data_IF_507125616799
#
_entry.id   IF_507125616799
#
_cell.length_a   1.000
_cell.length_b   1.000
_cell.length_c   1.000
_cell.angle_alpha   90.00
_cell.angle_beta   90.00
_cell.angle_gamma   90.00
#
_symmetry.space_group_name_H-M   'P 1'
#
loop_
_entity.id
_entity.type
_entity.pdbx_description
1 polymer ?
#
# COMPACT_ATOMS: atom_id res chain seq x y z
N UNK A 1 4.44 -9.27 -12.98
CA UNK A 1 4.00 -10.03 -11.89
C UNK A 1 4.41 -9.40 -10.78
N UNK A 2 3.48 -9.02 -9.47
CA UNK A 2 4.21 -8.76 -8.63
C UNK A 2 4.48 -9.76 -7.59
N UNK A 3 5.32 -9.90 -6.96
CA UNK A 3 6.42 -11.09 -6.74
C UNK A 3 7.06 -11.22 -5.32
N UNK A 4 7.15 -11.78 -4.31
CA UNK A 4 8.10 -11.71 -2.98
C UNK A 4 7.92 -13.30 -2.46
N UNK A 5 9.47 -13.76 -2.31
CA UNK A 5 10.07 -15.29 -2.25
C UNK A 5 8.86 -15.81 -0.83
N UNK A 6 8.23 -16.70 -0.42
CA UNK A 6 8.75 -17.72 0.92
C UNK A 6 9.88 -17.61 1.37
N UNK A 7 9.99 -16.89 2.65
CA UNK A 7 11.25 -16.48 3.40
C UNK A 7 11.31 -16.12 4.73
N UNK A 8 12.04 -15.75 5.80
CA UNK A 8 12.48 -15.53 6.70
C UNK A 8 13.16 -13.81 5.86
N UNK A 9 12.15 -12.79 6.55
CA UNK A 9 12.67 -10.69 6.16
C UNK A 9 12.97 -10.27 7.58
N UNK A 10 14.82 -10.15 7.75
CA UNK A 10 15.04 -9.45 8.77
C UNK A 10 14.67 -8.36 8.68
N UNK A 11 14.22 -7.40 9.48
CA UNK A 11 14.18 -5.92 9.75
C UNK A 11 15.10 -5.68 11.14
N UNK A 12 16.29 -6.06 10.88
CA UNK A 12 17.68 -5.74 12.13
C UNK A 12 17.15 -4.13 13.27
N UNK A 13 16.59 -3.03 12.51
CA UNK A 13 16.48 -2.02 12.99
C UNK A 13 15.24 -2.01 13.77
N UNK A 14 14.29 -2.60 13.51
CA UNK A 14 13.19 -2.92 14.44
C UNK A 14 12.53 -4.09 15.44
N UNK A 15 13.86 -5.13 15.07
CA UNK A 15 14.11 -5.98 15.88
C UNK A 15 13.59 -7.16 15.15
N UNK A 16 12.42 -7.30 13.95
CA UNK A 16 11.93 -7.92 13.62
C UNK A 16 12.00 -9.36 12.38
N UNK A 17 11.07 -10.17 12.42
CA UNK A 17 11.82 -11.01 11.73
C UNK A 17 10.32 -11.40 11.00
N UNK A 18 9.88 -11.30 9.50
CA UNK A 18 8.54 -11.11 9.07
C UNK A 18 9.14 -13.02 8.55
N UNK A 19 8.41 -13.46 8.74
CA UNK A 19 8.22 -14.90 8.48
C UNK A 19 6.77 -15.03 7.25
N UNK A 20 7.26 -15.36 5.92
CA UNK A 20 6.36 -15.33 4.75
C UNK A 20 6.54 -16.79 4.43
N UNK A 21 5.38 -17.78 5.13
CA UNK A 21 5.25 -19.03 4.79
C UNK A 21 5.06 -19.37 2.95
N UNK A 22 4.17 -18.20 2.59
CA UNK A 22 3.97 -18.56 1.26
C UNK A 22 4.74 -17.68 0.21
N UNK A 23 5.01 -17.87 -1.05
CA UNK A 23 5.20 -16.72 -1.89
C UNK A 23 4.08 -15.95 -2.10
N UNK A 24 4.39 -14.32 -2.41
CA UNK A 24 3.02 -13.57 -2.26
C UNK A 24 3.05 -13.11 -3.93
N UNK A 25 2.57 -14.03 -4.81
CA UNK A 25 2.48 -13.81 -6.28
C UNK A 25 1.44 -13.48 -6.45
N UNK A 26 0.93 -12.06 -6.87
CA UNK A 26 -0.43 -10.93 -7.22
C UNK A 26 -0.06 -11.06 -9.00
N UNK A 27 -1.09 -11.33 -9.25
CA UNK A 27 -1.80 -11.43 -10.68
C UNK A 27 -2.13 -9.62 -10.99
N UNK A 28 -1.52 -9.14 -12.15
CA UNK A 28 -1.95 -7.81 -12.57
C UNK A 28 -3.77 -7.34 -12.08
N UNK A 29 -3.99 -5.95 -11.61
CA UNK A 29 -5.49 -5.81 -11.46
C UNK A 29 -5.59 -5.89 -9.86
N UNK A 30 -4.53 -6.56 -9.13
CA UNK A 30 -5.38 -7.17 -7.84
C UNK A 30 -5.38 -5.90 -7.05
N UNK A 31 -5.78 -6.23 -5.70
CA UNK A 31 -5.99 -5.40 -4.33
C UNK A 31 -4.92 -6.46 -3.14
N UNK A 32 -3.97 -5.66 -2.03
CA UNK A 32 -3.56 -6.02 -1.42
C UNK A 32 -4.13 -5.36 -0.45
N UNK A 33 -4.44 -6.43 0.79
CA UNK A 33 -4.71 -5.48 2.12
C UNK A 33 -3.56 -6.27 3.16
N UNK A 34 -3.31 -5.35 3.82
CA UNK A 34 -2.20 -5.55 4.93
C UNK A 34 -3.25 -5.46 6.25
N UNK A 35 -3.41 -6.35 6.85
CA UNK A 35 -4.38 -6.58 8.14
C UNK A 35 -3.70 -6.71 9.20
N UNK A 36 -3.59 -7.06 10.84
CA UNK A 36 -3.41 -7.17 11.85
C UNK A 36 -3.40 -5.67 12.62
N UNK A 37 -3.36 -6.55 14.12
CA UNK A 37 -3.14 -5.58 15.32
C UNK A 37 -2.31 -4.02 15.14
N UNK A 38 -2.48 -3.39 16.10
CA UNK A 38 -1.62 -2.22 16.17
C UNK A 38 -0.27 -2.38 16.63
N UNK A 39 1.00 -2.11 16.27
CA UNK A 39 2.17 -2.81 16.15
C UNK A 39 2.45 -4.03 15.88
N UNK A 40 1.64 -4.93 15.35
CA UNK A 40 1.66 -6.00 14.20
C UNK A 40 3.24 -5.85 13.39
N UNK A 41 3.54 -4.72 12.85
CA UNK A 41 4.32 -4.87 11.80
C UNK A 41 4.20 -4.38 10.53
N UNK A 42 3.03 -3.95 10.44
CA UNK A 42 2.45 -3.71 9.16
C UNK A 42 3.08 -2.71 8.28
N UNK A 43 3.38 -1.39 8.70
CA UNK A 43 4.14 -0.46 7.95
C UNK A 43 5.56 -1.03 8.30
N UNK A 44 6.66 -1.44 9.11
CA UNK A 44 7.52 -2.00 9.12
C UNK A 44 8.11 -2.15 7.91
N UNK A 45 6.66 -3.93 8.11
CA UNK A 45 7.08 -4.38 6.42
C UNK A 45 6.94 -3.85 5.39
N UNK A 46 5.92 -3.29 5.22
CA UNK A 46 5.62 -2.25 4.03
C UNK A 46 6.67 -1.38 3.64
N UNK A 47 7.92 -0.79 4.78
CA UNK A 47 8.75 -0.43 3.96
C UNK A 47 9.87 -0.56 3.80
N UNK A 48 10.35 -1.42 4.55
CA UNK A 48 11.37 -2.52 4.75
C UNK A 48 11.49 -3.42 4.16
N UNK A 49 10.45 -4.40 4.03
CA UNK A 49 10.72 -5.40 2.69
C UNK A 49 9.89 -4.86 1.25
N UNK A 50 8.44 -4.83 1.60
CA UNK A 50 7.68 -4.93 0.57
C UNK A 50 7.82 -3.80 -0.51
N UNK A 51 7.83 -2.62 -0.33
CA UNK A 51 8.75 -1.59 -0.93
C UNK A 51 9.95 -1.54 -1.79
N UNK A 52 10.71 -2.38 -0.75
CA UNK A 52 11.98 -1.79 -1.42
C UNK A 52 12.45 -3.06 -2.30
N UNK A 53 11.50 -4.58 -2.03
CA UNK A 53 11.63 -5.72 -3.34
C UNK A 53 10.59 -5.04 -4.33
N UNK A 54 9.67 -4.66 -4.56
CA UNK A 54 9.02 -3.75 -5.59
C UNK A 54 9.61 -2.78 -6.22
N UNK A 55 9.98 -2.02 -5.82
CA UNK A 55 11.08 -0.57 -6.23
C UNK A 55 12.43 -1.16 -7.39
N UNK A 56 12.49 -2.41 -7.58
CA UNK A 56 13.62 -3.60 -8.21
C UNK A 56 13.18 -3.65 -9.31
N UNK A 57 11.82 -3.29 -9.59
CA UNK A 57 10.75 -4.15 -10.91
C UNK A 57 9.41 -3.43 -11.21
N UNK A 58 9.34 -2.38 -10.30
CA UNK A 58 8.20 -1.77 -10.50
C UNK A 58 8.47 -0.20 -10.19
N UNK A 59 7.14 0.42 -11.05
CA UNK A 59 7.18 1.83 -10.66
C UNK A 59 6.16 1.79 -9.14
N UNK A 60 6.10 2.83 -8.53
CA UNK A 60 5.15 2.79 -7.66
C UNK A 60 5.18 4.59 -6.93
N UNK A 61 3.58 4.67 -6.35
CA UNK A 61 3.46 5.66 -5.90
C UNK A 61 3.14 5.36 -4.36
N UNK A 62 3.71 6.15 -3.37
CA UNK A 62 3.88 5.74 -2.03
C UNK A 62 2.95 6.87 -1.38
N UNK A 63 1.33 6.90 -0.71
CA UNK A 63 0.49 7.40 0.12
C UNK A 63 1.38 7.22 1.18
N UNK A 64 2.05 7.85 2.50
CA UNK A 64 2.74 7.02 3.37
C UNK A 64 1.41 7.81 4.71
N UNK A 65 1.62 6.88 5.46
CA UNK A 65 0.80 7.33 6.93
C UNK A 65 0.75 8.76 7.31
N UNK A 66 1.91 9.05 7.60
CA UNK A 66 2.58 10.69 7.76
C UNK A 66 2.53 11.23 6.51
N UNK A 67 0.90 12.24 5.87
CA UNK A 67 1.19 12.91 5.07
C UNK A 67 1.60 14.66 5.36
N UNK A 68 1.38 15.05 6.48
CA UNK A 68 1.96 15.73 6.28
C UNK A 68 3.74 16.16 5.92
N UNK A 69 4.43 15.08 6.46
CA UNK A 69 5.72 15.09 5.72
C UNK A 69 5.62 15.21 4.48
N UNK A 70 4.83 14.37 3.89
CA UNK A 70 4.62 13.91 2.54
C UNK A 70 3.85 15.63 1.52
N UNK A 71 3.08 16.58 1.96
CA UNK A 71 2.69 17.43 1.59
C UNK A 71 3.45 18.31 0.84
N UNK A 72 4.44 18.58 1.65
CA UNK A 72 5.26 19.77 1.15
C UNK A 72 6.17 19.13 -0.33
N UNK A 73 6.29 17.59 -0.36
CA UNK A 73 6.91 16.86 -1.49
C UNK A 73 5.74 17.47 -2.44
N UNK A 74 4.52 16.91 -2.75
CA UNK A 74 3.35 16.63 -3.15
C UNK A 74 3.16 18.07 -3.61
N UNK A 75 3.20 19.44 -3.13
CA UNK A 75 2.73 20.56 -3.34
C UNK A 75 3.79 21.09 -4.17
N UNK A 76 5.27 21.17 -3.49
CA UNK A 76 6.84 21.12 -5.16
C UNK A 76 6.15 20.57 -5.91
N UNK A 77 5.90 19.45 -5.73
CA UNK A 77 5.81 18.77 -7.31
C UNK A 77 5.09 19.36 -8.09
N UNK A 78 3.38 19.35 -7.58
CA UNK A 78 2.96 19.87 -8.42
C UNK A 78 2.84 21.37 -8.94
N UNK A 79 3.38 22.21 -8.47
CA UNK A 79 4.15 23.32 -8.29
C UNK A 79 5.03 23.56 -9.74
N UNK A 80 5.98 22.49 -9.69
CA UNK A 80 7.08 22.25 -10.47
C UNK A 80 6.63 21.75 -12.28
N UNK A 81 5.58 21.46 -11.78
CA UNK A 81 5.12 20.88 -12.79
C UNK A 81 3.84 21.52 -13.67
N UNK A 82 3.99 22.59 -12.78
CA UNK A 82 2.78 23.82 -13.42
C UNK A 82 1.17 23.82 -13.36
N UNK A 83 1.07 22.49 -12.27
CA UNK A 83 -0.39 22.50 -12.24
C UNK A 83 -1.17 23.36 -11.02
N UNK A 84 -2.21 23.53 -10.51
CA UNK A 84 -2.74 23.82 -9.48
C UNK A 84 -2.81 23.23 -8.47
N UNK A 85 -2.35 23.88 -7.39
CA UNK A 85 -1.56 23.47 -5.62
C UNK A 85 -3.51 23.35 -4.86
N UNK A 86 -4.02 22.05 -4.74
CA UNK A 86 -5.09 22.37 -3.98
C UNK A 86 -5.10 22.75 -2.82
N UNK A 87 -5.71 23.25 -1.67
CA UNK A 87 -5.56 23.69 0.07
C UNK A 87 -5.17 22.19 1.09
N UNK A 88 -6.30 21.67 0.33
CA UNK A 88 -6.57 20.19 1.12
C UNK A 88 -5.44 19.56 0.54
N UNK A 89 -4.69 18.48 1.59
CA UNK A 89 -3.98 17.62 1.54
C UNK A 89 -4.23 16.35 0.74
N UNK A 90 -5.84 15.99 0.91
CA UNK A 90 -6.39 15.12 0.32
C UNK A 90 -6.48 15.54 -1.44
N UNK A 91 -7.10 16.76 -1.50
CA UNK A 91 -7.18 16.43 -2.83
C UNK A 91 -5.79 17.09 -3.30
N UNK A 92 -4.43 17.48 -3.24
CA UNK A 92 -3.85 17.52 -3.67
C UNK A 92 -2.80 15.81 -3.86
N UNK A 93 -3.16 15.26 -2.84
CA UNK A 93 -2.84 13.65 -3.49
C UNK A 93 -3.53 13.67 -4.64
N UNK A 94 -5.06 13.63 -4.03
CA UNK A 94 -5.39 13.21 -5.70
C UNK A 94 -4.83 13.55 -6.96
N UNK A 95 -4.86 15.20 -6.79
CA UNK A 95 -4.03 15.70 -7.99
C UNK A 95 -2.95 15.05 -8.67
N UNK A 96 -1.70 14.82 -7.66
CA UNK A 96 -0.32 14.19 -7.56
C UNK A 96 -0.63 12.69 -8.60
N UNK A 97 -1.71 12.04 -7.68
CA UNK A 97 -1.94 10.89 -8.65
C UNK A 97 -2.24 10.76 -9.88
N UNK A 98 -2.73 11.89 -10.08
CA UNK A 98 -3.40 12.27 -11.56
C UNK A 98 -2.44 12.92 -12.62
N UNK A 99 -1.83 13.28 -12.11
CA UNK A 99 -0.74 13.84 -12.76
C UNK A 99 0.45 12.92 -13.21
N UNK A 100 0.83 12.36 -12.33
CA UNK A 100 2.12 11.40 -11.71
C UNK A 100 2.61 10.54 -13.13
N UNK A 101 0.98 10.09 -14.07
CA UNK A 101 0.95 8.98 -15.13
C UNK A 101 1.32 7.43 -14.37
N UNK A 102 1.64 7.81 -13.50
CA UNK A 102 2.31 6.12 -12.77
C UNK A 102 0.59 5.42 -12.63
N UNK A 103 0.95 4.30 -13.42
CA UNK A 103 -0.33 3.24 -13.47
C UNK A 103 0.07 1.96 -13.43
N UNK A 104 1.51 1.62 -12.31
CA UNK A 104 1.98 0.41 -12.48
C UNK A 104 1.15 -0.08 -11.31
N UNK A 105 1.96 0.47 -9.80
CA UNK A 105 1.77 0.34 -8.25
C UNK A 105 1.44 1.55 -7.51
N UNK A 106 -0.03 1.65 -6.78
CA UNK A 106 -0.26 2.54 -5.32
C UNK A 106 -0.47 1.87 -4.45
N UNK A 107 0.19 2.24 -3.44
CA UNK A 107 0.38 1.94 -1.82
C UNK A 107 -0.12 2.64 -0.88
N UNK A 108 -1.09 2.99 -0.16
CA UNK A 108 -1.90 3.67 0.61
C UNK A 108 -1.67 2.91 1.78
N UNK A 109 -0.82 3.95 2.89
CA UNK A 109 -0.73 3.54 4.05
C UNK A 109 -1.27 4.37 5.15
N UNK A 110 -2.81 4.24 5.65
CA UNK A 110 -4.14 4.11 6.62
C UNK A 110 -4.46 5.78 5.54
N UNK A 111 -4.06 5.67 4.73
CA UNK A 111 -4.81 6.73 3.59
C UNK A 111 -6.15 7.24 4.04
N UNK A 112 -7.08 6.44 4.25
CA UNK A 112 -8.69 6.25 4.85
C UNK A 112 -8.80 7.19 5.85
N UNK A 113 -7.85 7.32 6.40
CA UNK A 113 -8.03 8.86 7.60
C UNK A 113 -7.96 9.98 7.08
N UNK A 114 -7.77 10.58 6.24
CA UNK A 114 -7.35 11.56 5.74
C UNK A 114 -8.30 11.95 4.18
N UNK A 115 -9.44 10.82 4.05
CA UNK A 115 -9.94 11.28 2.66
C UNK A 115 -11.31 10.89 2.41
N UNK A 116 -12.51 11.60 2.03
CA UNK A 116 -13.72 10.97 1.69
C UNK A 116 -13.80 10.24 0.82
N UNK A 117 -14.99 9.34 1.35
CA UNK A 117 -15.06 8.16 -0.28
C UNK A 117 -15.31 8.62 -1.61
N UNK A 118 -15.12 9.67 -1.99
CA UNK A 118 -15.30 10.57 -2.79
C UNK A 118 -14.07 10.69 -3.66
N UNK A 119 -13.02 11.28 -2.68
CA UNK A 119 -11.49 11.00 -2.91
C UNK A 119 -11.02 10.16 -2.69
N UNK A 120 -11.51 9.12 -2.67
CA UNK A 120 -10.86 8.02 -2.55
C UNK A 120 -10.84 7.61 -3.77
N UNK A 121 -12.84 7.05 -4.35
CA UNK A 121 -13.07 7.41 -6.14
C UNK A 121 -11.97 7.86 -6.68
N UNK A 122 -12.06 9.79 -6.58
CA UNK A 122 -11.12 10.27 -7.25
C UNK A 122 -9.98 9.75 -7.47
N UNK A 123 -9.13 8.80 -7.22
CA UNK A 123 -7.65 8.07 -7.17
C UNK A 123 -8.07 7.35 -8.24
N UNK A 124 -8.86 6.97 -8.38
CA UNK A 124 -9.08 5.84 -9.25
C UNK A 124 -8.74 4.87 -9.66
N UNK A 125 -8.28 4.14 -8.14
CA UNK A 125 -7.83 2.69 -8.14
C UNK A 125 -7.27 1.77 -9.03
N UNK A 126 -8.96 1.17 -9.68
CA UNK A 126 -8.95 0.45 -10.67
C UNK A 126 -8.23 0.19 -12.13
N UNK A 127 -7.68 1.82 -12.28
CA UNK A 127 -6.54 2.14 -13.05
C UNK A 127 -4.97 1.89 -12.91
N UNK A 128 -4.51 0.83 -11.78
CA UNK A 128 -3.28 0.51 -11.56
C UNK A 128 -3.51 -1.23 -11.96
N UNK A 129 -2.37 -1.49 -11.97
CA UNK A 129 -1.87 -3.03 -12.01
C UNK A 129 -1.60 -3.70 -10.75
N UNK A 130 -1.60 -2.82 -9.59
CA UNK A 130 -1.50 -3.58 -8.35
C UNK A 130 -1.91 -2.79 -7.38
N UNK A 131 -2.59 -2.54 -5.89
CA UNK A 131 -3.03 -1.74 -5.36
C UNK A 131 -2.78 -2.34 -3.93
N UNK A 132 -2.29 -1.39 -3.33
CA UNK A 132 -1.81 -1.84 -1.82
C UNK A 132 -2.82 -1.16 -0.93
N UNK A 133 -3.25 -1.74 0.28
CA UNK A 133 -3.87 -1.14 1.22
C UNK A 133 -3.51 -1.33 2.04
N UNK A 134 -2.92 -0.71 3.11
CA UNK A 134 -3.00 -0.44 4.89
C UNK A 134 -3.95 0.21 5.47
N UNK A 135 -4.93 -0.64 6.15
CA UNK A 135 -5.72 -0.06 7.01
C UNK A 135 -6.29 -0.27 8.15
N UNK A 136 -6.86 0.46 8.80
CA UNK A 136 -7.47 -0.11 10.34
C UNK A 136 -8.36 -0.48 10.13
N UNK A 137 -9.78 0.06 9.45
CA UNK A 137 -10.91 0.12 8.70
C UNK A 137 -11.18 -1.31 8.54
N UNK A 138 -12.44 -1.78 8.75
CA UNK A 138 -12.46 -3.13 8.18
C UNK A 138 -12.34 -3.12 6.48
N UNK A 139 -11.71 -4.28 5.81
CA UNK A 139 -12.16 -4.92 4.72
C UNK A 139 -12.79 -4.58 3.79
N UNK A 140 -13.19 -4.25 2.83
CA UNK A 140 -14.90 -4.29 1.73
C UNK A 140 -14.35 -6.10 1.55
N UNK A 141 -15.47 -6.69 1.51
CA UNK A 141 -16.29 -8.07 1.50
C UNK A 141 -15.27 -8.09 -0.09
N UNK A 142 -16.02 -7.50 -0.93
CA UNK A 142 -15.67 -7.48 -2.29
C UNK A 142 -15.52 -6.12 -2.92
N UNK A 143 -14.46 -6.23 -3.75
CA UNK A 143 -14.40 -4.68 -4.56
C UNK A 143 -14.49 -5.28 -5.90
N UNK A 144 -15.42 -4.91 -6.38
CA UNK A 144 -15.80 -5.46 -8.19
C UNK A 144 -15.39 -4.71 -9.06
N UNK A 145 -14.60 -3.70 -8.59
CA UNK A 145 -13.78 -3.37 -9.34
C UNK A 145 -11.79 -3.63 -9.79
N UNK A 146 -12.00 -4.70 -8.81
CA UNK A 146 -10.42 -5.52 -8.97
C UNK A 146 -10.80 -7.06 -9.24
N UNK A 147 -9.77 -7.48 -10.07
CA UNK A 147 -10.03 -8.69 -10.95
C UNK A 147 -9.98 -10.07 -9.36
N UNK A 148 -8.89 -9.44 -8.66
CA UNK A 148 -8.31 -10.48 -7.56
C UNK A 148 -8.35 -10.13 -6.21
N UNK A 149 -8.57 -10.38 -4.95
CA UNK A 149 -8.37 -9.73 -4.18
C UNK A 149 -7.91 -10.08 -2.80
N UNK A 150 -6.55 -9.99 -2.56
CA UNK A 150 -5.81 -10.84 -1.27
C UNK A 150 -5.57 -10.25 -0.03
N UNK A 151 -5.04 -11.02 1.13
CA UNK A 151 -4.88 -10.12 2.23
C UNK A 151 -3.25 -10.79 3.15
N UNK A 152 -2.62 -10.03 3.23
CA UNK A 152 -1.60 -9.96 3.89
C UNK A 152 -1.79 -10.12 5.40
N UNK A 153 -2.54 -11.01 6.37
CA UNK A 153 -2.65 -10.83 7.76
C UNK A 153 -1.19 -11.37 8.62
N UNK A 154 -1.09 -10.40 9.24
CA UNK A 154 0.54 -10.28 10.38
C UNK A 154 0.13 -10.51 11.86
N UNK A 155 0.44 -11.56 12.02
CA UNK A 155 0.09 -12.35 13.37
C UNK A 155 2.04 -12.24 14.18
N UNK A 156 1.69 -11.36 15.12
CA UNK A 156 2.95 -11.69 16.30
C UNK A 156 2.49 -12.28 17.64
N UNK A 157 3.54 -13.31 17.45
CA UNK A 157 3.33 -13.78 18.76
C UNK A 157 4.10 -13.01 19.84
N UNK A 158 4.76 -13.19 21.00
CA UNK A 158 5.67 -12.67 21.59
C UNK A 158 7.09 -12.97 21.40
N UNK A 159 7.56 -11.59 21.26
CA UNK A 159 9.02 -12.10 20.54
C UNK A 159 9.02 -11.51 19.32
N UNK A 160 9.96 -11.81 18.40
CA UNK A 160 10.44 -10.92 17.60
C UNK A 160 10.20 -11.13 15.86
N UNK A 161 9.49 -12.79 16.01
CA UNK A 161 8.82 -13.21 14.82
C UNK A 161 7.65 -12.60 14.46
N UNK A 162 6.68 -12.48 13.31
CA UNK A 162 5.85 -11.97 12.94
C UNK A 162 5.51 -12.98 11.58
N UNK A 163 4.82 -13.67 11.44
CA UNK A 163 4.22 -14.65 10.41
C UNK A 163 2.93 -13.69 9.56
N UNK A 164 3.41 -13.90 8.40
CA UNK A 164 2.61 -13.35 7.26
C UNK A 164 2.21 -14.09 6.41
N UNK A 165 0.91 -14.31 6.57
CA UNK A 165 -0.18 -14.81 6.06
C UNK A 165 -0.84 -14.63 4.96
N UNK A 166 -0.32 -15.28 3.77
CA UNK A 166 -1.52 -14.98 2.82
C UNK A 166 -2.84 -15.40 2.79
N UNK A 167 -3.70 -14.78 2.17
CA UNK A 167 -4.87 -15.41 2.03
C UNK A 167 -5.71 -14.78 0.82
N UNK A 168 -5.90 -15.59 0.07
CA UNK A 168 -6.62 -15.09 -1.60
C UNK A 168 -8.44 -14.73 -0.86
N UNK A 169 -9.40 -13.60 -1.29
CA UNK A 169 -9.99 -13.06 -0.65
C UNK A 169 -11.32 -13.44 -1.44
N UNK A 170 -10.85 -13.49 -3.26
CA UNK A 170 -11.92 -13.35 -3.86
C UNK A 170 -10.99 -13.67 -5.19
N UNK A 171 -11.42 -14.63 -6.11
CA UNK A 171 -10.79 -15.17 -7.48
C UNK A 171 -11.70 -14.44 -7.71
N UNK A 172 -11.33 -13.78 -9.57
CA UNK A 172 -12.37 -13.95 -10.69
C UNK A 172 -12.39 -15.17 -11.16
#
# INVERSE_FOLDING_TARGET
MFELAARTYPVAQAGLNFVLDRALELPRHSCLYLSGDNGAGKSTFLEHVLIPSLRKKHSLLYLAQDMELQQNTIRTTLALLGHDVPDSLADMAVAWVRTSGCRDTIILDEFDKYVSTEQLKALNLPGFDWVVQVSHLPRRERCTEFSHGFELAFERQEGTDVNVRLTQLWPR
#
